data_IF_413606545418
#
_entry.id   IF_413606545418
#
_cell.length_a   1.000
_cell.length_b   1.000
_cell.length_c   1.000
_cell.angle_alpha   90.00
_cell.angle_beta   90.00
_cell.angle_gamma   90.00
#
_symmetry.space_group_name_H-M   'P 1'
#
loop_
_entity.id
_entity.type
_entity.pdbx_description
1 polymer ?
#
# COMPACT_ATOMS: atom_id res chain seq x y z
N UNK A 1 -59.42 -17.22 -19.86
CA UNK A 1 -58.36 -16.21 -20.10
C UNK A 1 -58.88 -15.17 -19.52
N UNK A 2 -56.62 -15.00 -18.54
CA UNK A 2 -56.98 -13.63 -17.93
C UNK A 2 -55.30 -13.98 -16.76
N UNK A 3 -54.66 -15.03 -17.18
CA UNK A 3 -53.28 -15.47 -16.65
C UNK A 3 -52.43 -14.52 -16.36
N UNK A 4 -52.43 -14.03 -17.49
CA UNK A 4 -50.84 -13.15 -18.87
C UNK A 4 -50.98 -11.91 -18.36
N UNK A 5 -51.95 -11.41 -18.20
CA UNK A 5 -52.18 -9.83 -18.09
C UNK A 5 -51.28 -9.44 -16.79
N UNK A 6 -51.72 -10.09 -15.63
CA UNK A 6 -51.02 -9.80 -14.26
C UNK A 6 -49.41 -9.88 -13.63
N UNK A 7 -48.49 -11.02 -14.98
CA UNK A 7 -47.80 -11.31 -14.53
C UNK A 7 -46.74 -10.46 -15.70
N UNK A 8 -46.90 -9.70 -16.86
CA UNK A 8 -46.15 -8.70 -17.08
C UNK A 8 -46.28 -7.09 -16.50
N UNK A 9 -47.71 -6.83 -15.60
CA UNK A 9 -47.62 -5.79 -14.58
C UNK A 9 -46.72 -6.07 -13.40
N UNK A 10 -46.69 -6.84 -12.75
CA UNK A 10 -45.64 -7.52 -12.31
C UNK A 10 -44.19 -7.15 -12.24
N UNK A 11 -43.75 -8.09 -14.17
CA UNK A 11 -42.52 -7.73 -14.27
C UNK A 11 -42.02 -6.27 -14.78
N UNK A 12 -42.68 -5.61 -14.85
CA UNK A 12 -42.37 -3.97 -15.68
C UNK A 12 -42.42 -3.05 -14.40
N UNK A 13 -43.64 -3.67 -13.19
CA UNK A 13 -42.68 -2.89 -11.73
C UNK A 13 -41.72 -3.26 -11.10
N UNK A 14 -41.20 -4.41 -10.86
CA UNK A 14 -40.26 -4.55 -10.33
C UNK A 14 -38.58 -4.73 -11.19
N UNK A 15 -38.87 -3.97 -12.72
CA UNK A 15 -37.72 -3.40 -13.47
C UNK A 15 -37.38 -2.00 -13.01
N UNK A 16 -38.65 -1.24 -12.72
CA UNK A 16 -38.68 0.21 -12.50
C UNK A 16 -38.16 0.47 -11.02
N UNK A 17 -38.63 -0.48 -10.29
CA UNK A 17 -38.07 -0.20 -8.92
C UNK A 17 -36.41 -0.76 -8.81
N UNK A 18 -35.80 -1.54 -9.39
CA UNK A 18 -34.91 -2.13 -9.30
C UNK A 18 -33.80 -0.89 -10.31
N UNK A 19 -34.17 -0.47 -11.32
CA UNK A 19 -33.50 1.09 -11.60
C UNK A 19 -33.51 2.35 -10.79
N UNK A 20 -34.41 2.39 -9.84
CA UNK A 20 -34.70 3.40 -9.04
C UNK A 20 -33.75 3.13 -7.61
N UNK A 21 -33.72 2.26 -7.35
CA UNK A 21 -32.54 1.57 -6.54
C UNK A 21 -31.31 1.62 -6.53
N UNK A 22 -30.90 1.03 -7.97
CA UNK A 22 -29.18 1.75 -8.19
C UNK A 22 -28.70 2.98 -8.25
N UNK A 23 -29.93 3.53 -8.79
CA UNK A 23 -29.55 5.24 -8.76
C UNK A 23 -29.70 5.54 -7.66
N UNK A 24 -30.27 5.64 -6.60
CA UNK A 24 -30.25 6.24 -5.28
C UNK A 24 -29.36 5.44 -4.20
N UNK A 25 -28.50 4.02 -4.50
CA UNK A 25 -27.27 3.85 -4.27
C UNK A 25 -26.21 4.28 -4.52
N UNK A 26 -25.93 4.98 -5.82
CA UNK A 26 -25.06 5.69 -6.96
C UNK A 26 -24.55 6.82 -5.96
N UNK A 27 -26.18 7.63 -5.54
CA UNK A 27 -25.98 9.04 -5.02
C UNK A 27 -26.02 8.97 -3.40
N UNK A 28 -25.56 7.76 -2.50
CA UNK A 28 -25.62 7.53 -1.14
C UNK A 28 -24.66 7.37 -1.30
N UNK A 29 -23.12 6.76 -2.05
CA UNK A 29 -21.82 6.38 -1.95
C UNK A 29 -20.96 7.66 -2.74
N UNK A 30 -21.32 8.66 -3.33
CA UNK A 30 -20.84 10.12 -3.85
C UNK A 30 -20.46 10.78 -2.53
N UNK A 31 -20.80 10.75 -1.28
CA UNK A 31 -20.78 11.73 -0.04
C UNK A 31 -19.56 11.41 0.87
N UNK A 32 -19.22 9.97 0.81
CA UNK A 32 -18.25 10.22 1.75
C UNK A 32 -16.82 10.78 1.28
N UNK A 33 -16.41 11.70 1.97
CA UNK A 33 -15.03 12.65 1.94
C UNK A 33 -14.35 11.45 2.08
N UNK A 34 -13.34 11.00 0.63
CA UNK A 34 -12.02 10.52 0.66
C UNK A 34 -11.10 11.00 1.11
N UNK A 35 -10.75 11.62 1.96
CA UNK A 35 -9.66 12.75 2.44
C UNK A 35 -8.65 11.99 2.28
N UNK A 36 -8.12 10.95 1.18
CA UNK A 36 -6.95 10.56 1.04
C UNK A 36 -6.28 11.34 -0.61
N UNK A 37 -6.27 12.34 -0.84
CA UNK A 37 -5.83 12.69 -2.42
C UNK A 37 -4.30 13.20 -2.15
N UNK A 38 -3.44 11.88 -3.29
CA UNK A 38 -2.20 12.19 -3.30
C UNK A 38 -2.17 13.74 -3.95
N UNK A 39 -1.36 14.36 -3.10
CA UNK A 39 -0.82 16.23 -3.33
C UNK A 39 0.31 16.02 -4.00
N UNK A 40 0.88 17.04 -4.91
CA UNK A 40 2.07 16.85 -5.87
C UNK A 40 2.72 17.29 -4.80
N UNK A 41 4.13 16.75 -4.42
CA UNK A 41 5.24 17.35 -3.49
C UNK A 41 5.38 19.17 -3.68
N UNK A 42 5.39 19.50 -2.23
CA UNK A 42 5.11 20.96 -2.23
C UNK A 42 7.43 20.98 -2.66
N UNK A 43 7.05 22.30 -3.41
CA UNK A 43 8.38 22.85 -2.97
C UNK A 43 9.35 22.42 -1.40
N UNK A 44 9.22 23.07 -0.43
CA UNK A 44 9.40 22.70 0.66
C UNK A 44 9.20 21.29 1.08
N UNK A 45 8.94 20.37 0.82
CA UNK A 45 8.83 18.92 1.70
C UNK A 45 7.72 19.01 2.39
N UNK A 46 7.56 18.30 3.17
CA UNK A 46 6.49 17.97 4.14
C UNK A 46 6.80 18.62 5.33
N UNK A 47 5.87 19.43 5.96
CA UNK A 47 6.25 19.56 7.54
C UNK A 47 7.16 18.79 7.89
N UNK A 48 7.77 18.96 8.89
CA UNK A 48 8.51 17.72 9.92
C UNK A 48 7.80 17.84 11.70
N UNK A 49 7.38 18.82 11.70
CA UNK A 49 6.20 19.23 12.97
C UNK A 49 5.22 18.19 12.96
N UNK A 50 4.41 18.09 11.37
CA UNK A 50 3.33 17.11 11.27
C UNK A 50 3.93 15.76 11.15
N UNK A 51 4.72 15.58 10.67
CA UNK A 51 5.52 14.20 10.40
C UNK A 51 5.82 13.63 11.90
N UNK A 52 5.69 14.49 12.63
CA UNK A 52 6.60 13.94 14.21
C UNK A 52 5.36 13.92 15.16
N UNK A 53 4.08 14.39 14.69
CA UNK A 53 2.42 14.46 15.21
C UNK A 53 2.25 13.08 15.06
N UNK A 54 3.03 11.86 13.93
CA UNK A 54 2.55 10.31 13.04
C UNK A 54 1.88 10.68 11.86
N UNK A 55 1.64 12.20 11.56
CA UNK A 55 1.09 12.53 9.87
C UNK A 55 1.91 11.40 9.11
N UNK A 56 1.62 11.19 7.97
CA UNK A 56 2.26 10.21 6.82
C UNK A 56 1.64 10.59 5.65
N UNK A 57 2.49 11.52 4.48
CA UNK A 57 2.28 12.50 3.65
C UNK A 57 2.48 11.05 2.54
N UNK A 58 1.49 11.06 1.41
CA UNK A 58 1.66 10.31 -0.20
C UNK A 58 1.51 11.21 -0.59
N UNK A 59 2.40 11.78 -2.07
CA UNK A 59 2.27 12.36 -3.43
C UNK A 59 2.87 11.89 -4.38
N UNK A 60 2.00 12.03 -5.14
CA UNK A 60 2.07 11.36 -6.77
C UNK A 60 3.34 11.96 -7.64
N UNK A 61 3.87 10.75 -7.71
CA UNK A 61 4.98 10.81 -9.10
C UNK A 61 4.78 10.85 -10.51
N UNK A 62 4.47 11.67 -11.52
CA UNK A 62 4.95 11.68 -12.49
C UNK A 62 6.05 11.41 -13.29
N UNK A 63 6.53 10.60 -13.88
CA UNK A 63 7.33 10.06 -14.28
C UNK A 63 6.91 10.34 -15.42
N UNK A 64 7.76 11.59 -16.61
CA UNK A 64 7.50 11.50 -17.71
C UNK A 64 7.72 10.45 -18.91
N UNK A 65 8.54 9.50 -18.76
CA UNK A 65 8.56 8.98 -19.57
C UNK A 65 8.75 7.17 -19.39
N UNK A 66 7.27 6.94 -18.35
CA UNK A 66 7.18 5.68 -18.26
C UNK A 66 5.23 5.18 -18.01
N UNK A 67 4.73 4.39 -18.27
CA UNK A 67 3.59 3.46 -17.78
C UNK A 67 3.95 3.59 -16.73
N UNK A 68 2.87 3.48 -16.09
CA UNK A 68 2.02 3.14 -14.66
C UNK A 68 2.18 4.72 -13.68
N UNK A 69 2.21 4.72 -12.67
CA UNK A 69 1.66 5.27 -11.62
C UNK A 69 3.37 5.40 -10.65
N UNK A 70 3.77 6.59 -9.79
CA UNK A 70 4.52 6.67 -8.46
C UNK A 70 4.06 7.24 -8.09
N UNK A 71 4.90 7.03 -6.37
CA UNK A 71 4.25 7.51 -5.29
C UNK A 71 5.67 7.53 -4.12
N UNK A 72 5.76 9.16 -3.71
CA UNK A 72 6.45 9.21 -2.15
C UNK A 72 5.80 9.27 -1.06
N UNK A 73 5.42 8.19 -0.18
CA UNK A 73 5.33 8.20 1.04
C UNK A 73 6.71 8.57 1.96
N UNK A 74 5.79 9.73 3.02
CA UNK A 74 7.12 10.13 4.02
C UNK A 74 6.37 10.02 5.16
N UNK A 75 6.97 9.48 6.23
CA UNK A 75 6.85 9.45 7.63
C UNK A 75 7.42 9.20 8.55
N UNK A 76 7.41 9.53 10.02
CA UNK A 76 8.34 9.46 10.83
C UNK A 76 7.95 8.40 11.88
N UNK A 77 9.14 7.16 12.51
CA UNK A 77 8.75 6.34 12.86
C UNK A 77 9.75 6.84 14.54
N UNK A 78 9.01 6.43 15.69
CA UNK A 78 9.31 6.95 16.73
C UNK A 78 10.79 5.41 17.57
N UNK A 79 11.55 5.76 16.79
CA UNK A 79 12.52 4.59 16.42
C UNK A 79 13.95 5.63 16.40
N UNK A 80 14.99 5.06 16.87
CA UNK A 80 16.45 4.86 16.72
C UNK A 80 17.08 4.74 15.03
N UNK A 81 17.68 5.39 14.12
CA UNK A 81 17.77 5.18 13.06
C UNK A 81 18.71 3.74 12.85
N UNK A 82 18.93 3.25 14.17
CA UNK A 82 19.46 1.95 14.29
C UNK A 82 18.99 0.86 14.18
N UNK A 83 18.30 0.63 14.98
CA UNK A 83 16.88 0.18 15.73
C UNK A 83 15.79 -0.28 14.52
N UNK A 84 15.48 0.96 13.88
CA UNK A 84 14.29 0.86 12.87
C UNK A 84 15.72 0.22 11.95
N UNK A 85 16.49 0.10 11.42
CA UNK A 85 17.11 -0.08 10.06
C UNK A 85 17.64 -2.01 11.13
N UNK A 86 17.81 -2.47 12.01
CA UNK A 86 17.65 -3.90 12.27
C UNK A 86 16.56 -4.54 12.36
N UNK A 87 15.60 -3.76 12.46
CA UNK A 87 13.64 -4.02 12.23
C UNK A 87 13.56 -3.95 10.46
N UNK A 88 13.66 -3.27 9.70
CA UNK A 88 13.41 -3.26 8.39
C UNK A 88 14.27 -3.91 7.70
N UNK A 89 15.55 -4.54 8.11
CA UNK A 89 16.57 -5.62 7.85
C UNK A 89 16.39 -7.18 8.04
N UNK A 90 15.63 -7.31 9.30
CA UNK A 90 15.28 -8.53 10.06
C UNK A 90 13.98 -9.13 9.01
N UNK A 91 14.29 -9.60 7.42
CA UNK A 91 13.33 -10.11 6.58
C UNK A 91 12.56 -11.84 7.35
N UNK A 92 12.97 -11.90 8.01
CA UNK A 92 12.40 -13.28 8.84
C UNK A 92 12.00 -13.02 10.04
N UNK A 93 11.45 -12.21 10.20
CA UNK A 93 10.41 -11.66 11.22
C UNK A 93 9.08 -11.73 11.33
N UNK A 94 8.62 -12.50 12.46
CA UNK A 94 6.90 -12.74 12.36
C UNK A 94 6.39 -11.88 12.71
N UNK A 95 6.82 -10.13 13.30
CA UNK A 95 6.38 -9.90 13.39
C UNK A 95 5.35 -8.99 12.17
N UNK A 96 5.84 -9.14 11.02
CA UNK A 96 5.34 -8.68 9.57
C UNK A 96 4.20 -9.47 9.34
N UNK A 97 3.68 -10.59 10.20
CA UNK A 97 2.40 -11.16 10.67
C UNK A 97 1.39 -10.68 10.87
N UNK A 98 2.16 -9.98 12.15
CA UNK A 98 1.12 -8.89 13.23
C UNK A 98 -0.11 -7.72 12.28
N UNK A 99 0.53 -7.44 10.84
CA UNK A 99 0.35 -6.74 10.00
C UNK A 99 -1.18 -7.36 9.34
N UNK A 100 -2.35 -6.90 9.38
CA UNK A 100 -3.67 -7.72 8.66
C UNK A 100 -3.26 -7.51 7.33
N UNK A 101 -2.32 -6.93 7.24
CA UNK A 101 -2.42 -6.39 5.33
C UNK A 101 -1.80 -8.18 4.62
N UNK A 102 -1.38 -9.03 5.79
CA UNK A 102 -0.30 -9.89 5.10
C UNK A 102 -0.77 -11.28 5.96
N UNK A 103 -0.76 -12.13 5.54
CA UNK A 103 -1.50 -13.13 5.54
C UNK A 103 -0.62 -14.48 5.74
N UNK A 104 0.41 -14.37 4.94
CA UNK A 104 1.78 -15.32 5.13
C UNK A 104 3.29 -14.61 4.73
N UNK A 105 4.19 -14.92 5.01
CA UNK A 105 5.84 -14.07 4.90
C UNK A 105 6.45 -15.32 5.06
N UNK A 106 7.31 -15.29 4.20
CA UNK A 106 8.36 -16.13 4.29
C UNK A 106 10.10 -15.63 3.49
N UNK A 107 10.53 -16.09 4.44
CA UNK A 107 12.34 -15.71 3.80
C UNK A 107 12.76 -16.82 2.47
N UNK A 108 12.94 -16.74 1.31
CA UNK A 108 13.52 -17.68 0.49
C UNK A 108 14.96 -17.82 0.49
N UNK A 109 15.26 -16.83 0.45
CA UNK A 109 17.22 -16.57 0.34
C UNK A 109 17.10 -15.14 1.23
N UNK A 110 18.03 -15.17 1.96
CA UNK A 110 19.19 -14.28 2.26
C UNK A 110 20.70 -14.06 2.29
N UNK A 111 21.18 -13.20 1.88
CA UNK A 111 22.26 -13.38 1.16
C UNK A 111 23.12 -12.24 0.94
N UNK A 112 24.80 -11.87 1.03
CA UNK A 112 25.12 -10.69 0.95
C UNK A 112 23.83 -9.54 0.41
N UNK A 113 23.62 -8.73 1.51
CA UNK A 113 22.91 -7.88 1.59
C UNK A 113 21.67 -8.17 0.37
N UNK A 114 21.36 -9.74 -0.01
CA UNK A 114 20.11 -9.63 -0.82
C UNK A 114 19.25 -10.79 -0.09
N UNK A 115 17.86 -9.78 0.01
CA UNK A 115 16.81 -11.46 0.00
C UNK A 115 15.60 -11.57 -0.49
N UNK A 116 15.33 -12.18 -0.93
CA UNK A 116 14.13 -12.78 -1.42
C UNK A 116 13.15 -13.65 -0.64
N UNK A 117 12.19 -12.49 -0.77
CA UNK A 117 11.27 -13.10 0.60
C UNK A 117 9.69 -13.30 -0.53
N UNK A 118 9.01 -14.45 0.18
CA UNK A 118 7.30 -14.39 -0.53
C UNK A 118 6.13 -14.16 0.28
N UNK A 119 5.41 -13.13 -0.27
CA UNK A 119 4.05 -12.49 0.58
C UNK A 119 3.16 -13.11 -0.06
N UNK A 120 1.85 -13.07 0.73
CA UNK A 120 0.30 -13.39 0.66
C UNK A 120 -0.22 -11.90 1.43
N UNK A 121 -0.91 -10.85 0.33
CA UNK A 121 -1.28 -10.32 1.47
C UNK A 121 -3.16 -10.82 1.65
N UNK A 122 -3.50 -10.16 2.30
CA UNK A 122 -5.20 -10.13 2.45
C UNK A 122 -6.00 -10.05 1.32
N UNK A 123 -5.75 -8.62 0.29
CA UNK A 123 -6.35 -8.42 -0.55
C UNK A 123 -6.08 -9.01 -1.91
N UNK A 124 -5.53 -9.77 -1.55
CA UNK A 124 -5.07 -11.16 -2.70
C UNK A 124 -4.98 -12.63 -2.28
N UNK A 125 -5.39 -13.31 -1.86
CA UNK A 125 -5.46 -14.84 -1.13
C UNK A 125 -5.03 -15.54 -1.98
N UNK A 126 -4.05 -16.16 -1.81
CA UNK A 126 -3.24 -17.14 -2.91
C UNK A 126 -2.25 -16.50 -3.69
N UNK A 127 -2.35 -15.45 -3.71
CA UNK A 127 -1.22 -15.20 -5.00
C UNK A 127 0.11 -14.98 -3.98
N UNK A 128 1.33 -15.46 -4.30
CA UNK A 128 2.49 -15.19 -3.78
C UNK A 128 3.17 -14.10 -4.53
N UNK A 129 3.33 -13.23 -3.84
CA UNK A 129 4.63 -11.86 -3.99
C UNK A 129 5.86 -12.17 -3.94
N UNK A 130 6.51 -12.62 -5.28
CA UNK A 130 7.97 -12.93 -4.84
C UNK A 130 8.73 -11.33 -4.61
N UNK A 131 9.35 -10.65 -3.42
CA UNK A 131 10.17 -9.67 -3.69
C UNK A 131 11.69 -9.90 -3.84
N UNK A 132 12.71 -8.99 -4.70
CA UNK A 132 13.95 -8.86 -4.14
C UNK A 132 14.11 -7.82 -3.54
N UNK A 133 14.85 -7.75 -1.99
CA UNK A 133 15.24 -6.64 -1.93
C UNK A 133 16.58 -6.31 -1.35
N UNK A 134 17.49 -5.15 -1.74
CA UNK A 134 18.92 -5.17 -1.88
C UNK A 134 19.24 -4.13 -0.99
N UNK A 135 19.81 -4.40 0.64
CA UNK A 135 20.09 -3.79 1.48
C UNK A 135 21.68 -2.88 1.36
N UNK A 136 21.33 -1.84 1.84
CA UNK A 136 22.74 -1.07 1.31
C UNK A 136 22.61 -0.11 3.01
N UNK A 137 23.49 -0.93 3.77
CA UNK A 137 23.91 -0.19 5.28
C UNK A 137 24.57 1.15 5.25
N UNK A 138 25.29 1.09 4.48
CA UNK A 138 26.36 2.48 4.32
C UNK A 138 25.53 3.48 4.30
N UNK A 139 24.23 3.50 3.58
CA UNK A 139 23.36 4.33 3.19
C UNK A 139 21.92 4.85 3.81
N UNK A 140 21.90 3.31 4.20
CA UNK A 140 20.36 3.10 5.32
C UNK A 140 19.30 3.30 4.14
N UNK A 141 19.68 2.07 3.04
CA UNK A 141 18.57 2.44 1.72
C UNK A 141 18.19 0.73 1.05
N UNK A 142 16.85 0.61 1.15
CA UNK A 142 16.90 -0.63 0.66
C UNK A 142 15.87 -0.46 -0.77
N UNK A 143 16.30 -1.13 -2.03
CA UNK A 143 15.72 -1.04 -3.19
C UNK A 143 15.23 -2.26 -2.97
N UNK A 144 13.72 -2.41 -4.05
CA UNK A 144 12.80 -3.49 -3.82
C UNK A 144 12.26 -3.74 -5.17
N UNK A 145 12.21 -4.78 -5.47
CA UNK A 145 11.56 -5.28 -7.05
C UNK A 145 10.52 -6.41 -7.17
N UNK A 146 9.59 -6.41 -7.47
CA UNK A 146 8.53 -7.35 -7.32
C UNK A 146 9.68 -8.70 -8.66
N UNK A 147 9.28 -9.92 -8.40
CA UNK A 147 10.32 -10.95 -9.61
C UNK A 147 9.17 -11.54 -9.91
N UNK A 148 7.78 -11.67 -9.44
CA UNK A 148 6.72 -12.36 -10.46
C UNK A 148 5.95 -11.27 -11.05
N UNK A 149 5.37 -10.49 -11.51
CA UNK A 149 4.30 -8.96 -11.75
C UNK A 149 3.46 -9.53 -12.14
N UNK A 150 3.88 -10.16 -13.27
CA UNK A 150 2.08 -10.63 -13.86
C UNK A 150 1.32 -11.60 -13.31
N UNK A 151 1.77 -12.71 -12.53
CA UNK A 151 1.19 -13.18 -11.76
C UNK A 151 0.14 -12.84 -10.55
N UNK A 152 1.11 -11.48 -10.17
CA UNK A 152 0.55 -10.41 -9.64
C UNK A 152 -0.33 -9.29 -9.96
N UNK A 153 -0.53 -9.65 -11.38
CA UNK A 153 -1.66 -8.76 -11.94
C UNK A 153 -1.10 -7.61 -12.33
N UNK A 154 0.30 -7.21 -12.41
CA UNK A 154 1.33 -6.07 -12.49
C UNK A 154 2.24 -6.08 -13.74
N UNK A 155 2.38 -5.14 -14.36
CA UNK A 155 3.88 -5.27 -15.65
C UNK A 155 5.11 -5.09 -14.80
N UNK A 156 5.18 -4.43 -13.80
CA UNK A 156 6.18 -4.27 -13.02
C UNK A 156 5.71 -3.57 -11.50
N UNK A 157 6.68 -3.60 -10.73
CA UNK A 157 6.46 -3.04 -9.52
C UNK A 157 7.87 -3.01 -8.48
N UNK A 158 8.48 -1.94 -8.44
CA UNK A 158 9.67 -1.14 -7.50
C UNK A 158 10.27 0.03 -6.91
N UNK A 159 10.75 -0.30 -6.58
CA UNK A 159 11.07 1.51 -5.62
C UNK A 159 12.35 1.25 -4.93
N UNK A 160 12.30 2.02 -3.59
CA UNK A 160 12.97 2.38 -2.55
C UNK A 160 12.89 2.67 -1.83
N UNK A 161 13.14 2.48 -0.42
CA UNK A 161 13.29 3.24 0.76
C UNK A 161 14.53 3.60 1.57
N UNK A 162 14.05 4.72 1.95
CA UNK A 162 15.63 5.86 2.19
C UNK A 162 15.13 5.69 3.92
N UNK A 163 16.34 5.28 4.81
CA UNK A 163 15.79 5.79 6.29
C UNK A 163 17.04 6.93 6.56
N UNK A 164 16.56 8.06 7.26
CA UNK A 164 17.21 9.28 7.75
C UNK A 164 17.22 9.63 9.00
N UNK A 165 18.02 9.62 9.71
CA UNK A 165 17.74 9.98 11.36
C UNK A 165 17.39 12.00 11.29
N UNK A 166 16.54 11.82 11.95
CA UNK A 166 15.75 13.28 12.62
C UNK A 166 15.57 13.24 14.15
N UNK A 167 16.87 13.72 14.60
CA UNK A 167 16.99 14.04 15.96
C UNK A 167 16.43 12.45 16.86
N UNK A 168 15.78 12.32 17.75
CA UNK A 168 16.06 10.51 18.23
C UNK A 168 14.72 9.86 17.44
N UNK A 169 14.56 10.09 16.10
CA UNK A 169 13.31 9.39 15.20
C UNK A 169 13.88 9.29 14.08
N UNK A 170 13.22 8.12 13.11
CA UNK A 170 13.74 7.70 12.04
C UNK A 170 12.71 8.44 10.79
N UNK A 171 12.99 8.99 10.23
CA UNK A 171 12.52 9.96 8.82
C UNK A 171 12.23 8.71 7.84
N UNK A 172 11.20 8.21 6.88
CA UNK A 172 11.32 7.09 6.27
C UNK A 172 10.82 8.02 4.56
N UNK A 173 11.27 7.70 3.62
CA UNK A 173 11.11 7.91 2.31
C UNK A 173 10.85 6.83 1.63
N UNK A 174 9.80 6.60 1.06
CA UNK A 174 10.12 5.10 0.36
C UNK A 174 9.11 5.94 -1.02
N UNK A 175 9.50 4.99 -2.06
CA UNK A 175 9.24 5.98 -3.09
C UNK A 175 8.95 4.38 -4.06
N UNK A 176 7.63 3.97 -4.63
CA UNK A 176 7.11 2.96 -5.35
C UNK A 176 6.97 3.64 -6.83
N UNK A 177 7.29 2.49 -7.81
CA UNK A 177 6.83 2.19 -9.08
C UNK A 177 5.89 1.21 -9.44
N UNK A 178 4.52 1.17 -10.10
CA UNK A 178 3.96 0.36 -10.23
C UNK A 178 3.05 -0.08 -11.55
N UNK A 179 2.82 -0.63 -12.33
CA UNK A 179 1.60 -1.02 -13.53
C UNK A 179 0.74 -2.24 -13.15
N UNK A 180 -0.60 -1.62 -12.78
CA UNK A 180 -1.02 -2.93 -13.21
C UNK A 180 -2.43 -2.91 -13.82
N UNK A 181 -2.68 -3.95 -14.70
CA UNK A 181 -3.38 -4.74 -15.67
C UNK A 181 -4.55 -5.46 -15.10
N UNK A 182 -5.57 -5.93 -16.14
CA UNK A 182 -6.66 -6.43 -15.81
C UNK A 182 -7.78 -6.42 -14.66
N UNK A 183 -7.99 -7.01 -14.21
CA UNK A 183 -9.24 -6.79 -13.19
C UNK A 183 -8.39 -6.06 -11.91
N UNK A 184 -6.75 -6.39 -11.78
CA UNK A 184 -6.03 -5.32 -10.67
C UNK A 184 -5.96 -3.97 -10.84
N UNK A 185 -5.89 -3.79 -12.23
CA UNK A 185 -6.43 -2.44 -12.19
C UNK A 185 -7.40 -1.72 -11.61
N UNK A 186 -8.39 -2.19 -11.90
CA UNK A 186 -9.71 -1.58 -10.81
C UNK A 186 -9.77 -1.81 -9.75
N UNK A 187 -9.26 -2.71 -9.17
CA UNK A 187 -9.17 -3.23 -7.97
C UNK A 187 -8.15 -2.54 -7.16
N UNK A 188 -7.04 -1.71 -7.93
CA UNK A 188 -6.05 -0.90 -7.11
C UNK A 188 -6.26 0.52 -7.81
N UNK A 189 -6.72 1.06 -8.76
CA UNK A 189 -6.80 2.44 -9.20
C UNK A 189 -7.86 3.30 -8.67
N UNK A 190 -8.97 2.61 -9.04
CA UNK A 190 -10.43 3.83 -8.95
C UNK A 190 -11.03 3.30 -7.91
N UNK A 191 -11.35 2.34 -6.87
CA UNK A 191 -12.61 2.22 -5.99
C UNK A 191 -12.07 1.82 -4.13
N UNK A 192 -10.43 1.47 -4.29
CA UNK A 192 -10.05 1.03 -2.67
C UNK A 192 -9.48 2.32 -2.61
N UNK A 193 -9.00 2.89 -3.00
CA UNK A 193 -7.87 3.70 -2.48
C UNK A 193 -6.37 3.10 -3.08
N UNK A 194 -6.37 1.92 -3.30
CA UNK A 194 -5.76 1.42 -4.18
C UNK A 194 -3.89 1.09 -3.89
N UNK A 195 -3.05 1.53 -4.75
CA UNK A 195 -1.81 1.47 -3.27
C UNK A 195 -1.52 2.27 -2.64
N UNK A 196 -2.31 3.60 -2.97
CA UNK A 196 -2.19 4.62 -1.31
C UNK A 196 -2.64 3.88 -0.06
N UNK A 197 -4.30 3.53 -0.09
CA UNK A 197 -4.34 2.64 1.11
C UNK A 197 -3.49 1.91 1.77
N UNK A 198 -2.98 0.92 0.82
CA UNK A 198 -1.90 0.27 1.38
C UNK A 198 -0.46 1.04 1.57
N UNK A 199 0.10 1.98 1.41
CA UNK A 199 1.62 2.57 1.67
C UNK A 199 0.70 2.86 2.84
N UNK A 200 -0.17 3.86 3.04
CA UNK A 200 -0.45 4.27 4.38
C UNK A 200 -0.51 3.37 5.52
N UNK A 201 -1.17 2.44 5.23
CA UNK A 201 -1.61 1.40 5.95
C UNK A 201 -0.34 0.44 6.74
N UNK A 202 0.67 0.45 5.75
CA UNK A 202 1.60 -0.14 5.90
C UNK A 202 2.97 1.25 6.95
N UNK A 203 2.78 2.12 6.66
CA UNK A 203 3.04 3.22 7.39
C UNK A 203 2.59 3.20 8.58
N UNK A 204 1.30 3.30 9.43
CA UNK A 204 0.91 3.53 10.04
C UNK A 204 0.90 2.61 11.06
N UNK A 205 0.90 1.14 10.77
CA UNK A 205 1.73 0.06 11.19
C UNK A 205 2.89 0.25 12.02
N UNK A 206 3.47 0.51 11.07
CA UNK A 206 5.27 0.55 11.49
C UNK A 206 5.19 1.56 12.91
N UNK A 207 4.43 2.77 12.31
CA UNK A 207 4.68 3.63 13.62
C UNK A 207 3.79 3.20 14.83
N UNK A 208 2.99 2.11 14.83
CA UNK A 208 2.49 1.77 15.69
C UNK A 208 3.59 0.85 16.56
N UNK A 209 3.71 -0.35 15.60
CA UNK A 209 4.17 -1.37 16.27
C UNK A 209 5.49 -1.17 16.78
N UNK A 210 7.25 -0.39 15.87
CA UNK A 210 8.16 -0.13 16.19
C UNK A 210 8.50 -0.20 17.28
N UNK A 211 7.88 1.52 17.94
CA UNK A 211 8.15 1.63 19.04
C UNK A 211 8.12 0.33 20.42
N UNK A 212 7.62 -0.67 20.11
CA UNK A 212 6.97 -1.58 21.12
C UNK A 212 8.11 -2.22 20.78
N UNK A 213 8.39 -2.66 19.69
CA UNK A 213 9.64 -3.70 19.53
C UNK A 213 10.63 -3.01 19.49
N UNK A 214 11.12 -1.83 20.01
CA UNK A 214 12.60 -1.34 20.53
C UNK A 214 13.43 -2.27 20.71
N UNK A 215 12.77 -2.85 22.34
CA UNK A 215 14.04 -3.92 23.21
C UNK A 215 14.74 -4.89 22.32
N UNK A 216 13.78 -5.50 21.51
CA UNK A 216 14.05 -6.40 20.25
C UNK A 216 15.36 -5.98 19.48
N UNK A 217 15.35 -4.56 19.13
CA UNK A 217 15.88 -4.10 17.96
C UNK A 217 17.20 -2.86 18.47
N UNK A 218 17.79 -3.03 20.15
CA UNK A 218 18.48 -2.23 20.36
C UNK A 218 19.90 -2.58 20.52
#
# INVERSE_FOLDING_TARGET
>A
MDSNHSKMAIAFYLRANLKACCAVMIFLFGLLPSHCFAQDLPDNGPDIGLLMLGKAYIYKLHPEDMAGKGYILIYIVSAPLSAYWNFKTDFGSDFLLTNKLITEHRVVENKNNVAITETIYATKPGVKFRWRTISSPETHRLDFELLNPKECGQRFHYGHIQLEKVAEYTKVTQIAYFDFFGASFWMNYPWYGGMKYHLYHMAKWEQETIPRLLHKYR
#
